data_IF_108401188892
#
_entry.id   IF_108401188892
#
_cell.length_a   1.000
_cell.length_b   1.000
_cell.length_c   1.000
_cell.angle_alpha   90.00
_cell.angle_beta   90.00
_cell.angle_gamma   90.00
#
_symmetry.space_group_name_H-M   'P 1'
#
loop_
_entity.id
_entity.type
_entity.pdbx_description
1 polymer ?
#
# COMPACT_ATOMS: atom_id res chain seq x y z
N UNK A 1 10.56 27.49 -30.37
CA UNK A 1 10.99 26.50 -29.34
C UNK A 1 10.15 25.31 -28.86
N UNK A 2 10.36 24.15 -29.74
CA UNK A 2 9.94 22.49 -29.32
C UNK A 2 10.04 22.33 -28.12
N UNK A 3 9.38 22.23 -26.96
CA UNK A 3 9.63 21.02 -26.17
C UNK A 3 9.73 20.05 -26.58
N UNK A 4 10.78 19.36 -26.67
CA UNK A 4 10.78 18.16 -26.65
C UNK A 4 10.61 17.01 -25.69
N UNK A 5 9.26 16.53 -25.14
CA UNK A 5 8.93 15.82 -24.07
C UNK A 5 10.01 14.49 -24.39
N UNK A 6 10.99 14.15 -24.15
CA UNK A 6 11.58 13.08 -23.67
C UNK A 6 10.99 12.17 -22.35
N UNK A 7 10.57 11.26 -22.32
CA UNK A 7 9.75 10.50 -21.80
C UNK A 7 10.96 9.98 -20.64
N UNK A 8 11.21 10.69 -19.09
CA UNK A 8 11.92 9.64 -18.31
C UNK A 8 11.03 8.78 -17.84
N UNK A 9 11.84 7.96 -17.69
CA UNK A 9 11.31 6.37 -17.05
C UNK A 9 11.78 6.70 -15.32
N UNK A 10 10.55 7.37 -14.71
CA UNK A 10 10.99 7.44 -13.11
C UNK A 10 10.62 6.27 -12.15
N UNK A 11 9.88 4.60 -12.66
CA UNK A 11 9.99 3.86 -11.76
C UNK A 11 9.80 2.28 -12.66
N UNK A 12 10.71 1.46 -12.10
CA UNK A 12 10.93 0.27 -12.81
C UNK A 12 9.51 -0.35 -13.30
N UNK A 13 9.14 -1.58 -14.15
CA UNK A 13 8.08 -2.18 -14.18
C UNK A 13 7.84 -3.24 -13.42
N UNK A 14 8.70 -3.43 -12.65
CA UNK A 14 8.50 -4.58 -11.70
C UNK A 14 8.18 -3.51 -10.64
N UNK A 15 8.13 -2.45 -9.96
CA UNK A 15 7.65 -1.71 -8.95
C UNK A 15 6.49 -1.43 -9.44
N UNK A 16 6.17 -1.30 -10.70
CA UNK A 16 4.75 -0.89 -11.20
C UNK A 16 3.66 -1.92 -11.06
N UNK A 17 4.13 -3.50 -12.02
CA UNK A 17 3.78 -4.32 -11.09
C UNK A 17 3.23 -4.64 -9.76
N UNK A 18 4.02 -4.45 -8.93
CA UNK A 18 4.16 -4.87 -7.28
C UNK A 18 2.74 -3.89 -6.66
N UNK A 19 2.95 -2.53 -7.00
CA UNK A 19 2.06 -1.87 -6.67
C UNK A 19 0.32 -2.13 -7.53
N UNK A 20 0.28 -2.13 -8.11
CA UNK A 20 -1.09 -2.86 -8.88
C UNK A 20 -1.55 -4.29 -8.07
N UNK A 21 -0.33 -5.17 -7.68
CA UNK A 21 -0.62 -6.08 -6.64
C UNK A 21 -0.83 -5.76 -5.34
N UNK A 22 -0.34 -4.57 -4.92
CA UNK A 22 -0.62 -4.69 -3.38
C UNK A 22 -2.05 -3.72 -3.75
N UNK A 23 -2.60 -2.94 -4.42
CA UNK A 23 -3.45 -2.48 -4.95
C UNK A 23 -4.78 -3.34 -4.68
N UNK A 24 -5.13 -4.30 -5.77
CA UNK A 24 -5.99 -5.09 -6.22
C UNK A 24 -6.11 -6.02 -4.69
N UNK A 25 -4.86 -6.25 -4.15
CA UNK A 25 -5.39 -7.13 -2.83
C UNK A 25 -5.53 -6.38 -2.07
N UNK A 26 -5.51 -5.28 -1.86
CA UNK A 26 -5.61 -4.40 -0.68
C UNK A 26 -7.33 -4.19 -0.76
N UNK A 27 -7.88 -3.59 -2.29
CA UNK A 27 -9.24 -3.49 -2.52
C UNK A 27 -10.00 -5.21 -2.18
N UNK A 28 -9.48 -6.03 -2.32
CA UNK A 28 -9.55 -7.54 -1.85
C UNK A 28 -10.25 -7.83 -0.35
N UNK A 29 -9.40 -7.33 0.14
CA UNK A 29 -9.05 -7.83 2.02
C UNK A 29 -10.01 -6.57 2.79
N UNK A 30 -10.18 -5.41 2.04
CA UNK A 30 -11.11 -4.65 2.83
C UNK A 30 -12.48 -4.97 2.32
N UNK A 31 -12.82 -5.27 1.23
CA UNK A 31 -14.06 -6.01 1.02
C UNK A 31 -14.49 -7.15 1.98
N UNK A 32 -13.85 -8.11 1.40
CA UNK A 32 -13.32 -9.41 2.25
C UNK A 32 -13.64 -9.13 4.13
N UNK A 33 -12.73 -8.25 4.30
CA UNK A 33 -12.89 -7.93 5.60
C UNK A 33 -13.63 -7.46 6.53
N UNK A 34 -14.49 -6.25 5.93
CA UNK A 34 -15.44 -5.67 6.35
C UNK A 34 -16.59 -6.80 6.08
N UNK A 35 -16.96 -7.91 5.49
CA UNK A 35 -17.83 -8.87 5.15
C UNK A 35 -17.51 -9.70 6.80
N UNK A 36 -16.48 -9.97 6.74
CA UNK A 36 -16.03 -11.06 8.02
C UNK A 36 -16.76 -10.41 9.87
N UNK A 37 -16.00 -8.94 9.48
CA UNK A 37 -16.43 -8.47 10.91
C UNK A 37 -17.96 -7.64 10.84
N UNK A 38 -18.76 -7.76 9.68
CA UNK A 38 -20.21 -7.16 9.74
C UNK A 38 -21.10 -8.69 9.04
N UNK A 39 -21.02 -9.02 9.04
CA UNK A 39 -21.96 -10.19 8.23
C UNK A 39 -22.99 -10.27 7.40
N UNK A 40 -23.47 -9.01 7.31
CA UNK A 40 -24.82 -8.31 6.91
C UNK A 40 -25.13 -8.18 5.54
N UNK A 41 -23.61 -8.14 4.31
CA UNK A 41 -23.93 -7.70 2.86
C UNK A 41 -24.44 -9.00 1.90
N UNK A 42 -24.35 -10.25 2.60
CA UNK A 42 -24.61 -11.33 1.57
C UNK A 42 -25.16 -12.59 2.62
N UNK A 43 -26.42 -12.22 2.65
CA UNK A 43 -27.28 -13.68 2.80
C UNK A 43 -27.57 -15.18 2.05
N UNK A 44 -26.72 -15.79 2.51
CA UNK A 44 -26.89 -17.45 1.79
C UNK A 44 -28.56 -17.72 1.33
N UNK A 45 -28.61 -18.02 -0.03
CA UNK A 45 -30.00 -18.37 0.25
C UNK A 45 -29.94 -20.09 0.44
N UNK A 46 -31.13 -20.36 1.10
CA UNK A 46 -31.14 -22.05 1.55
C UNK A 46 -30.55 -22.59 2.48
N UNK A 47 -30.08 -23.73 3.09
CA UNK A 47 -29.57 -24.14 4.11
C UNK A 47 -27.76 -23.77 4.53
N UNK A 48 -27.36 -23.48 5.61
CA UNK A 48 -26.33 -23.40 5.54
C UNK A 48 -25.33 -24.03 5.30
N UNK A 49 -25.33 -25.46 5.49
CA UNK A 49 -24.27 -26.62 4.80
C UNK A 49 -24.05 -26.61 3.21
N UNK A 50 -24.93 -25.71 2.24
CA UNK A 50 -24.84 -25.80 0.90
C UNK A 50 -24.13 -24.79 0.87
N UNK A 51 -24.46 -23.07 1.04
CA UNK A 51 -23.67 -22.27 0.50
C UNK A 51 -22.68 -21.63 0.96
N UNK A 52 -22.47 -21.78 2.11
CA UNK A 52 -21.12 -21.90 2.74
C UNK A 52 -20.18 -20.47 2.67
N UNK A 53 -21.60 -19.98 2.20
CA UNK A 53 -20.82 -18.00 2.00
C UNK A 53 -19.52 -17.47 2.86
N UNK A 54 -19.57 -17.63 4.07
CA UNK A 54 -18.62 -17.07 5.27
C UNK A 54 -17.20 -18.00 5.19
N UNK A 55 -17.73 -18.84 4.55
CA UNK A 55 -16.22 -20.06 4.38
C UNK A 55 -15.37 -19.43 3.02
N UNK A 56 -16.06 -18.83 1.55
CA UNK A 56 -15.76 -18.86 0.69
C UNK A 56 -14.96 -17.28 0.53
N UNK A 57 -16.09 -16.34 1.52
CA UNK A 57 -15.37 -15.14 1.81
C UNK A 57 -13.98 -15.22 2.77
N UNK A 58 -14.13 -15.99 3.60
CA UNK A 58 -12.73 -16.16 4.51
C UNK A 58 -11.70 -16.83 3.78
N UNK A 59 -11.50 -17.51 2.62
CA UNK A 59 -10.92 -17.88 0.87
C UNK A 59 -10.47 -17.03 0.76
N UNK A 60 -11.16 -16.23 0.33
CA UNK A 60 -10.52 -15.05 -0.86
C UNK A 60 -9.84 -13.91 0.42
N UNK A 61 -10.28 -13.84 1.44
CA UNK A 61 -9.57 -13.04 2.34
C UNK A 61 -8.18 -13.47 2.65
N UNK A 62 -8.07 -14.42 2.79
CA UNK A 62 -6.44 -15.09 3.42
C UNK A 62 -5.63 -15.61 1.87
N UNK A 63 -6.10 -15.52 0.84
CA UNK A 63 -5.80 -15.84 -0.27
C UNK A 63 -5.40 -14.78 -0.79
N UNK A 64 -6.07 -13.34 -0.64
CA UNK A 64 -5.47 -11.79 -0.96
C UNK A 64 -4.42 -10.94 0.34
N UNK A 65 -4.48 -11.96 1.55
CA UNK A 65 -3.94 -11.91 2.24
C UNK A 65 -2.42 -12.10 1.91
N UNK A 66 -2.26 -13.45 1.35
CA UNK A 66 -0.62 -13.94 1.01
C UNK A 66 -0.07 -13.44 -0.26
N UNK A 67 -1.19 -13.01 -1.03
CA UNK A 67 -0.61 -12.17 -2.40
C UNK A 67 0.10 -10.50 -2.12
N UNK A 68 -0.82 -10.09 -1.09
CA UNK A 68 -0.58 -8.48 -0.50
C UNK A 68 0.95 -9.06 0.40
N UNK A 69 1.13 -10.15 1.22
CA UNK A 69 2.42 -10.12 2.15
C UNK A 69 3.64 -10.20 1.51
N UNK A 70 3.61 -10.95 0.02
CA UNK A 70 4.08 -11.34 -0.78
C UNK A 70 5.06 -10.39 -1.35
N UNK A 71 3.89 -9.47 -2.01
CA UNK A 71 4.24 -8.63 -2.67
C UNK A 71 4.23 -7.20 -2.03
N UNK A 72 3.94 -6.87 -0.37
CA UNK A 72 4.55 -6.05 0.52
C UNK A 72 6.15 -6.36 1.13
N UNK A 73 6.23 -7.80 0.94
CA UNK A 73 7.90 -8.28 1.11
C UNK A 73 8.55 -8.07 0.04
N UNK A 74 8.64 -8.43 -0.95
CA UNK A 74 9.15 -8.17 -2.20
C UNK A 74 9.17 -6.30 -2.49
N UNK A 75 8.03 -5.51 -2.31
CA UNK A 75 8.62 -3.86 -2.29
C UNK A 75 9.26 -3.67 -1.11
N UNK A 76 9.45 -3.81 0.08
CA UNK A 76 10.56 -4.06 1.30
C UNK A 76 11.65 -4.00 0.40
N UNK A 77 11.70 -5.54 -0.13
CA UNK A 77 13.23 -6.33 -0.21
C UNK A 77 13.64 -4.65 -1.61
N UNK A 78 12.93 -4.60 -2.43
CA UNK A 78 13.58 -3.27 -3.56
C UNK A 78 13.58 -1.95 -2.93
N UNK A 79 12.76 -1.67 -1.74
CA UNK A 79 13.60 -0.45 -1.21
C UNK A 79 14.82 -0.34 -0.57
N UNK A 80 15.17 -1.26 -0.47
CA UNK A 80 17.11 -1.25 0.09
C UNK A 80 17.82 -1.76 -1.23
N UNK A 81 17.24 -2.82 -2.14
CA UNK A 81 17.77 -3.25 -3.22
C UNK A 81 17.77 -3.02 -4.42
N UNK A 82 16.97 -1.97 -4.98
CA UNK A 82 16.79 -1.99 -6.35
C UNK A 82 17.80 -1.26 -7.11
N UNK A 83 17.62 -1.59 -8.39
CA UNK A 83 19.43 -1.39 -9.63
C UNK A 83 18.67 -0.09 -9.59
N UNK A 84 17.35 0.28 -9.85
CA UNK A 84 16.97 1.96 -10.35
C UNK A 84 16.82 3.20 -9.59
N UNK A 85 16.41 3.01 -8.52
CA UNK A 85 16.30 3.94 -7.45
C UNK A 85 16.23 2.95 -5.95
N UNK A 86 16.59 3.53 -5.13
CA UNK A 86 16.78 2.85 -3.84
C UNK A 86 15.97 4.28 -3.09
N UNK A 87 14.64 3.92 -2.30
CA UNK A 87 13.64 5.09 -1.62
C UNK A 87 14.11 4.73 -0.31
N UNK A 88 14.80 3.82 0.28
CA UNK A 88 14.52 3.62 1.80
C UNK A 88 14.67 5.04 2.41
N UNK A 89 15.73 6.09 2.34
CA UNK A 89 16.42 7.06 2.60
C UNK A 89 14.94 8.04 2.70
N UNK A 90 14.67 8.04 1.50
CA UNK A 90 13.41 9.29 1.36
C UNK A 90 11.92 8.91 1.98
N UNK A 91 11.98 7.65 2.49
CA UNK A 91 10.54 7.27 3.06
C UNK A 91 11.00 6.99 4.32
N UNK A 92 12.21 7.20 5.20
CA UNK A 92 12.46 7.15 6.56
C UNK A 92 12.03 8.39 6.80
N UNK A 93 11.04 8.53 8.41
CA UNK A 93 10.88 9.35 9.41
C UNK A 93 12.06 10.41 9.79
N UNK A 94 12.79 10.77 9.25
CA UNK A 94 14.09 11.59 9.95
C UNK A 94 13.34 12.87 10.50
N UNK A 95 14.24 13.62 11.74
CA UNK A 95 13.63 15.10 11.53
C UNK A 95 13.77 16.00 10.63
N UNK A 96 14.32 15.73 9.90
CA UNK A 96 14.53 16.74 8.45
C UNK A 96 13.54 16.19 7.71
N UNK A 97 13.30 14.76 6.77
CA UNK A 97 12.01 14.47 6.50
C UNK A 97 10.76 15.31 6.69
N UNK A 98 10.27 14.66 8.09
CA UNK A 98 9.19 15.35 8.89
C UNK A 98 9.02 16.70 8.60
N UNK A 99 10.24 17.58 8.93
CA UNK A 99 10.36 18.87 9.11
C UNK A 99 9.55 19.61 7.52
N UNK A 100 10.04 18.84 6.19
CA UNK A 100 9.89 19.27 4.76
C UNK A 100 8.53 18.67 4.92
N UNK A 101 8.15 17.71 5.08
CA UNK A 101 6.71 17.13 5.07
C UNK A 101 5.45 17.56 5.80
N UNK A 102 5.76 18.79 6.55
CA UNK A 102 5.06 19.06 6.80
C UNK A 102 5.20 20.74 6.66
N UNK A 103 6.29 21.20 5.87
CA UNK A 103 6.25 22.11 5.15
C UNK A 103 5.12 21.85 3.84
N UNK A 104 5.68 20.71 2.78
CA UNK A 104 4.46 20.33 2.10
C UNK A 104 3.43 20.47 2.34
N UNK A 105 2.70 19.56 3.24
CA UNK A 105 1.43 19.83 4.16
C UNK A 105 0.91 20.94 3.91
N UNK A 106 1.60 22.21 4.88
CA UNK A 106 1.01 23.31 4.66
C UNK A 106 1.21 23.86 3.73
N UNK A 107 1.82 23.87 2.84
CA UNK A 107 1.83 24.44 1.21
C UNK A 107 0.37 23.84 0.36
N UNK A 108 0.49 22.51 0.73
CA UNK A 108 -0.88 21.67 -0.12
C UNK A 108 -1.79 22.36 0.57
N UNK A 109 -2.17 22.75 1.78
CA UNK A 109 -3.81 23.31 2.46
C UNK A 109 -3.60 25.00 2.22
N UNK A 110 -2.76 25.56 2.59
CA UNK A 110 -2.67 26.87 1.91
C UNK A 110 -2.55 27.62 0.47
N UNK A 111 -1.98 26.73 -0.39
CA UNK A 111 -1.73 27.14 -1.25
C UNK A 111 -0.89 28.39 -2.10
N UNK A 112 0.13 28.66 -0.72
CA UNK A 112 1.15 29.65 -0.92
C UNK A 112 1.99 28.89 -0.42
N UNK A 113 3.01 29.73 -1.97
CA UNK A 113 4.62 29.58 -1.27
C UNK A 113 5.14 28.82 -2.94
N UNK A 114 6.32 28.16 -2.55
CA UNK A 114 7.00 27.28 -3.39
C UNK A 114 6.89 25.82 -2.79
N UNK A 115 6.62 24.70 -3.45
CA UNK A 115 6.84 23.56 -3.61
C UNK A 115 8.33 23.58 -3.85
N UNK A 116 8.84 22.53 -3.21
CA UNK A 116 10.38 21.96 -3.48
C UNK A 116 9.95 20.79 -3.99
N UNK A 117 10.38 20.89 -5.31
CA UNK A 117 10.38 19.84 -6.86
C UNK A 117 11.50 18.82 -6.50
N UNK A 118 10.92 18.07 -5.70
CA UNK A 118 11.57 16.43 -5.12
C UNK A 118 11.54 15.86 -6.03
N UNK A 119 12.73 15.23 -6.54
CA UNK A 119 13.71 14.31 -7.78
C UNK A 119 12.42 12.86 -7.88
N UNK A 120 12.06 12.76 -6.68
CA UNK A 120 11.57 10.64 -6.91
C UNK A 120 10.17 10.99 -5.73
N UNK A 121 10.76 11.18 -4.69
CA UNK A 121 9.68 11.10 -3.38
C UNK A 121 9.21 12.23 -3.27
N UNK A 122 7.81 12.84 -2.93
CA UNK A 122 8.07 14.01 -2.40
C UNK A 122 7.85 13.48 -0.70
N UNK A 123 8.83 14.59 0.35
CA UNK A 123 8.51 14.44 1.76
C UNK A 123 7.60 13.99 2.53
N UNK A 124 6.27 14.81 2.14
CA UNK A 124 4.94 14.05 2.53
C UNK A 124 4.44 12.78 2.02
N UNK A 125 4.92 12.32 1.13
CA UNK A 125 4.28 10.96 0.02
C UNK A 125 5.31 9.83 0.92
N UNK A 126 6.81 10.20 1.18
CA UNK A 126 7.75 9.49 1.91
C UNK A 126 7.08 9.14 3.19
N UNK A 127 6.78 10.09 4.29
CA UNK A 127 5.78 9.97 5.25
C UNK A 127 4.85 9.14 5.34
N UNK A 128 4.22 9.51 4.14
CA UNK A 128 2.97 8.76 4.12
C UNK A 128 2.88 7.13 3.78
N UNK A 129 4.18 6.94 2.84
CA UNK A 129 4.18 5.53 2.36
C UNK A 129 4.88 4.91 3.60
N UNK A 130 5.69 5.42 4.56
CA UNK A 130 6.01 4.66 6.05
C UNK A 130 5.36 4.53 6.50
N UNK A 131 4.69 5.68 6.66
CA UNK A 131 3.03 4.68 8.05
C UNK A 131 2.29 4.15 7.46
N UNK A 132 1.61 3.91 6.03
CA UNK A 132 1.13 2.71 5.31
C UNK A 132 2.34 1.45 5.20
N UNK A 133 3.03 1.45 5.43
CA UNK A 133 4.39 0.70 5.61
C UNK A 133 4.11 -0.50 6.78
N UNK A 134 4.18 0.65 7.65
CA UNK A 134 3.98 -0.08 9.19
C UNK A 134 2.54 -0.50 9.83
N UNK A 135 1.80 0.02 8.93
CA UNK A 135 0.10 -0.33 8.99
C UNK A 135 0.06 -2.31 8.39
N UNK A 136 0.78 -2.36 7.42
CA UNK A 136 1.13 -3.31 6.61
C UNK A 136 1.46 -4.31 7.19
N UNK A 137 2.58 -3.81 8.19
CA UNK A 137 3.30 -5.00 8.58
C UNK A 137 2.48 -5.24 10.04
N UNK A 138 2.08 -4.70 10.71
CA UNK A 138 1.16 -4.44 11.78
C UNK A 138 -0.18 -5.67 11.35
N UNK A 139 -0.72 -5.18 10.35
CA UNK A 139 -1.92 -6.79 9.77
C UNK A 139 -1.49 -7.41 9.45
N UNK A 140 0.04 -7.92 8.76
CA UNK A 140 0.76 -8.65 8.68
C UNK A 140 0.86 -9.82 9.56
N UNK A 141 1.62 -9.41 11.03
CA UNK A 141 2.05 -9.82 11.77
C UNK A 141 0.09 -10.41 12.54
N UNK A 142 -0.52 -9.48 13.11
CA UNK A 142 -1.70 -9.56 13.77
C UNK A 142 -2.90 -10.67 12.19
N UNK A 143 -2.41 -10.93 11.48
CA UNK A 143 -3.72 -11.50 10.43
C UNK A 143 -2.61 -13.17 10.48
N UNK A 144 -1.68 -13.16 10.73
CA UNK A 144 -1.09 -14.29 10.82
C UNK A 144 -1.06 -15.04 12.26
N UNK A 145 -0.97 -14.52 13.11
CA UNK A 145 -1.32 -14.36 14.25
C UNK A 145 -3.05 -15.26 14.75
N UNK A 146 -3.78 -14.88 13.66
CA UNK A 146 -5.05 -15.60 13.65
C UNK A 146 -5.32 -16.52 12.76
N UNK A 147 -4.45 -16.56 11.52
CA UNK A 147 -4.18 -17.82 10.74
C UNK A 147 -3.90 -18.83 11.21
N UNK A 148 -2.93 -18.61 12.37
CA UNK A 148 -2.44 -19.94 13.06
C UNK A 148 -3.39 -20.55 13.79
N UNK A 149 -3.29 -21.51 14.14
CA UNK A 149 -4.44 -22.46 14.94
C UNK A 149 -3.46 -22.36 16.78
#
# INVERSE_FOLDING_TARGET
MAIYLEMVKMKSATVRILHWLIFLSTCGLLLSGLYIGFPTLLAGTGEPYQTFVMAKIRLIHFSCAIVLDVAFLLRLYLAFFSTFHKDWKEVLPTPNNIREALGTLRFYWTLKGKHDDSRWVDPFDGLTFFALHMILAAQLFTGFALYAP
#
